data_IF_105367371879
#
_entry.id   IF_105367371879
#
_cell.length_a   1.000
_cell.length_b   1.000
_cell.length_c   1.000
_cell.angle_alpha   90.00
_cell.angle_beta   90.00
_cell.angle_gamma   90.00
#
_symmetry.space_group_name_H-M   'P 1'
#
loop_
_entity.id
_entity.type
_entity.pdbx_description
1 polymer ?
#
# COMPACT_ATOMS: atom_id res chain seq x y z
N UNK A 1 -12.35 -43.06 28.92
CA UNK A 1 -12.81 -41.66 28.29
C UNK A 1 -11.26 -41.21 27.36
N UNK A 2 -12.52 -41.57 26.19
CA UNK A 2 -11.46 -41.35 24.51
C UNK A 2 -11.87 -39.89 24.40
N UNK A 3 -10.68 -39.44 24.07
CA UNK A 3 -10.12 -38.23 23.33
C UNK A 3 -10.36 -38.33 21.83
N UNK A 4 -11.07 -37.23 21.49
CA UNK A 4 -11.87 -37.29 19.81
C UNK A 4 -10.24 -37.60 19.53
N UNK A 5 -9.90 -38.63 18.60
CA UNK A 5 -9.00 -38.15 17.94
C UNK A 5 -9.53 -37.48 16.31
N UNK A 6 -9.43 -36.16 16.61
CA UNK A 6 -9.18 -35.30 15.46
C UNK A 6 -8.53 -35.70 14.32
N UNK A 7 -9.62 -35.73 12.93
CA UNK A 7 -8.97 -37.08 12.19
C UNK A 7 -7.73 -35.96 11.33
N UNK A 8 -6.49 -36.60 11.30
CA UNK A 8 -5.23 -35.89 10.50
C UNK A 8 -5.76 -34.99 9.37
N UNK A 9 -6.41 -35.77 8.64
CA UNK A 9 -7.14 -34.96 7.08
C UNK A 9 -8.18 -33.58 7.86
N UNK A 10 -8.52 -33.67 8.60
CA UNK A 10 -9.29 -32.27 9.07
C UNK A 10 -8.31 -31.08 9.36
N UNK A 11 -7.42 -31.59 10.18
CA UNK A 11 -6.34 -30.46 10.60
C UNK A 11 -5.26 -30.58 9.30
N UNK A 12 -4.76 -31.24 8.46
CA UNK A 12 -4.35 -30.85 6.97
C UNK A 12 -5.01 -29.85 5.95
N UNK A 13 -6.48 -30.12 5.92
CA UNK A 13 -7.54 -28.85 5.44
C UNK A 13 -7.22 -27.66 6.05
N UNK A 14 -7.49 -27.45 7.47
CA UNK A 14 -7.08 -26.22 8.28
C UNK A 14 -5.96 -25.71 7.58
N UNK A 15 -5.24 -25.92 7.94
CA UNK A 15 -3.65 -25.91 7.36
C UNK A 15 -3.25 -25.63 5.99
N UNK A 16 -4.07 -26.02 4.93
CA UNK A 16 -4.20 -25.67 3.61
C UNK A 16 -4.59 -24.56 3.72
N UNK A 17 -6.04 -24.55 4.18
CA UNK A 17 -6.59 -22.84 4.16
C UNK A 17 -6.39 -22.22 4.61
N UNK A 18 -5.58 -22.09 5.85
CA UNK A 18 -5.14 -21.25 6.27
C UNK A 18 -3.67 -20.41 5.47
N UNK A 19 -2.70 -21.47 5.08
CA UNK A 19 -1.83 -21.10 4.23
C UNK A 19 -2.43 -20.46 2.81
N UNK A 20 -3.70 -21.00 2.13
CA UNK A 20 -3.94 -20.59 1.05
C UNK A 20 -4.64 -18.97 1.26
N UNK A 21 -5.28 -18.86 2.82
CA UNK A 21 -5.94 -17.43 3.13
C UNK A 21 -4.76 -16.81 3.20
N UNK A 22 -3.66 -16.88 3.81
CA UNK A 22 -2.16 -15.95 4.06
C UNK A 22 -1.33 -15.81 3.19
N UNK A 23 -1.94 -16.64 1.98
CA UNK A 23 -1.32 -16.59 0.29
C UNK A 23 -1.95 -15.56 -0.61
N UNK A 24 -3.24 -15.23 0.03
CA UNK A 24 -4.45 -14.10 -0.74
C UNK A 24 -4.53 -12.96 0.06
N UNK A 25 -4.05 -12.77 1.27
CA UNK A 25 -3.95 -11.52 2.00
C UNK A 25 -3.81 -10.18 1.12
N UNK A 26 -4.58 -9.41 0.72
CA UNK A 26 -4.35 -8.17 0.51
C UNK A 26 -4.73 -7.00 1.45
N UNK A 27 -3.91 -6.42 1.88
CA UNK A 27 -3.62 -5.15 2.67
C UNK A 27 -4.44 -4.15 1.89
N UNK A 28 -5.53 -3.23 1.93
CA UNK A 28 -5.86 -1.90 1.52
C UNK A 28 -5.86 -1.13 2.21
N UNK A 29 -5.34 -0.02 2.14
CA UNK A 29 -5.33 1.50 2.82
C UNK A 29 -5.62 2.48 2.29
N UNK A 30 -6.65 3.62 2.52
CA UNK A 30 -7.19 4.42 2.10
C UNK A 30 -6.68 5.25 2.39
N UNK A 31 -7.33 6.48 1.99
CA UNK A 31 -8.01 7.59 2.70
C UNK A 31 -7.50 8.94 1.11
N UNK A 32 -7.05 10.55 1.59
CA UNK A 32 -6.82 10.92 1.39
C UNK A 32 -5.79 11.88 1.18
N UNK A 33 -5.05 12.09 -0.52
CA UNK A 33 -4.05 12.38 -0.70
C UNK A 33 -4.11 13.65 -1.69
N UNK A 34 -2.93 14.44 0.05
CA UNK A 34 -2.47 16.24 -1.27
C UNK A 34 -1.31 16.19 -1.88
N UNK A 35 -1.63 16.74 -3.11
CA UNK A 35 -0.13 16.54 -4.10
C UNK A 35 0.39 17.93 -3.58
N UNK A 36 1.68 17.84 -2.82
CA UNK A 36 1.95 19.50 -2.69
C UNK A 36 3.65 19.94 -3.78
N UNK A 37 4.06 18.83 -4.07
CA UNK A 37 5.65 19.24 -4.67
C UNK A 37 5.97 18.34 -5.89
N UNK A 38 6.26 18.51 -6.80
CA UNK A 38 6.43 18.68 -8.17
C UNK A 38 8.16 18.53 -8.46
N UNK A 39 9.41 17.37 -7.80
CA UNK A 39 10.65 17.50 -8.19
C UNK A 39 10.56 17.19 -9.72
N UNK A 40 11.73 17.62 -10.32
CA UNK A 40 11.93 17.40 -11.63
C UNK A 40 12.67 15.33 -11.39
N UNK A 41 11.76 14.57 -12.27
CA UNK A 41 12.64 13.69 -12.07
C UNK A 41 13.09 13.41 -13.63
N UNK A 42 13.64 12.55 -13.97
CA UNK A 42 14.15 11.81 -15.55
C UNK A 42 13.44 11.49 -16.34
N UNK A 43 12.83 11.91 -17.78
CA UNK A 43 12.18 12.38 -18.68
C UNK A 43 10.41 11.59 -18.56
N UNK A 44 10.34 10.91 -17.94
CA UNK A 44 8.79 10.10 -18.04
C UNK A 44 8.58 9.50 -17.11
N UNK A 45 9.44 10.03 -15.25
CA UNK A 45 8.65 9.50 -14.32
C UNK A 45 9.13 11.14 -13.64
N UNK A 46 8.06 11.39 -12.73
CA UNK A 46 8.59 12.66 -11.79
C UNK A 46 8.19 12.11 -10.08
N UNK A 47 9.02 12.77 -9.35
CA UNK A 47 9.29 12.26 -7.74
C UNK A 47 8.17 13.36 -7.33
N UNK A 48 6.86 12.85 -6.97
CA UNK A 48 6.26 14.17 -5.71
C UNK A 48 6.01 13.86 -4.63
N UNK A 49 6.15 14.63 -3.67
CA UNK A 49 5.91 15.03 -2.30
C UNK A 49 4.27 15.17 -2.39
N UNK A 50 3.64 13.80 -1.71
CA UNK A 50 2.55 13.93 -1.19
C UNK A 50 2.00 13.49 0.35
N UNK A 51 1.12 14.87 0.99
CA UNK A 51 0.63 14.30 1.89
C UNK A 51 -0.40 13.61 1.91
N UNK A 52 -0.39 12.29 2.44
CA UNK A 52 -1.63 11.48 2.99
C UNK A 52 -1.97 11.19 3.94
N UNK A 53 -4.05 11.22 4.13
CA UNK A 53 -3.94 10.97 5.50
C UNK A 53 -4.86 10.24 5.49
N UNK A 54 -4.65 8.86 6.03
CA UNK A 54 -5.38 7.66 5.95
C UNK A 54 -6.75 7.63 7.15
N UNK A 55 -7.30 7.01 6.39
CA UNK A 55 -9.00 6.76 7.20
C UNK A 55 -9.02 6.11 7.98
N UNK A 56 -8.50 5.00 7.80
CA UNK A 56 -8.71 3.70 8.74
C UNK A 56 -7.21 3.02 9.49
N UNK A 57 -6.55 2.12 8.56
CA UNK A 57 -5.32 1.27 9.24
C UNK A 57 -4.02 2.07 8.64
N UNK A 58 -2.83 2.13 9.65
CA UNK A 58 -1.58 2.52 8.75
C UNK A 58 -0.64 1.62 8.63
N UNK A 59 -0.35 1.46 7.48
CA UNK A 59 0.98 0.71 7.39
C UNK A 59 2.15 1.13 7.75
N UNK A 60 2.80 0.51 8.50
CA UNK A 60 4.25 0.75 8.94
C UNK A 60 5.00 1.21 8.17
N UNK A 61 5.78 -0.07 7.02
CA UNK A 61 7.02 0.30 6.39
C UNK A 61 6.36 -0.18 4.73
N UNK A 62 6.07 0.75 3.54
CA UNK A 62 5.44 0.17 2.63
C UNK A 62 6.47 0.84 1.37
N UNK A 63 7.52 1.17 1.62
CA UNK A 63 8.33 1.40 0.22
C UNK A 63 8.48 0.27 -1.05
N UNK A 64 8.17 0.91 -1.80
CA UNK A 64 8.06 0.74 -3.06
C UNK A 64 6.73 -0.71 -3.46
N UNK A 65 5.87 -0.02 -3.03
CA UNK A 65 4.39 -0.39 -2.91
C UNK A 65 3.57 0.55 -4.04
N UNK A 66 2.52 -0.20 -4.71
CA UNK A 66 1.96 0.93 -5.68
C UNK A 66 0.97 1.68 -4.65
N UNK A 67 1.17 3.01 -5.62
CA UNK A 67 -0.13 3.67 -5.19
C UNK A 67 -0.88 4.18 -6.09
N UNK A 68 -2.48 3.97 -6.26
CA UNK A 68 -3.31 4.31 -6.87
C UNK A 68 -3.85 5.98 -6.57
N UNK A 69 -4.65 6.83 -7.23
CA UNK A 69 -4.94 7.74 -6.58
C UNK A 69 -6.23 8.13 -8.02
N UNK A 70 -7.39 8.38 -7.39
CA UNK A 70 -8.64 8.21 -8.12
C UNK A 70 -8.60 10.33 -8.26
N UNK A 71 -8.57 10.23 -9.31
CA UNK A 71 -9.40 11.81 -10.05
C UNK A 71 -10.57 11.80 -10.72
N UNK A 72 -10.84 12.85 -11.34
CA UNK A 72 -12.18 13.24 -11.96
C UNK A 72 -11.67 12.50 -13.21
N UNK A 73 -9.99 12.74 -13.67
CA UNK A 73 -10.14 12.28 -15.50
C UNK A 73 -9.82 11.18 -15.17
N UNK A 74 -10.13 9.80 -13.79
CA UNK A 74 -9.89 8.52 -13.94
C UNK A 74 -8.60 8.03 -12.87
N UNK A 75 -8.63 7.02 -12.48
CA UNK A 75 -7.34 6.59 -11.68
C UNK A 75 -6.45 6.35 -12.42
N UNK A 76 -5.06 6.83 -11.96
CA UNK A 76 -3.87 6.44 -12.29
C UNK A 76 -2.87 5.94 -11.09
N UNK A 77 -1.86 5.31 -11.42
CA UNK A 77 -0.86 4.65 -10.65
C UNK A 77 0.28 5.16 -10.56
N UNK A 78 1.14 4.98 -9.12
CA UNK A 78 2.66 5.60 -9.25
C UNK A 78 2.82 4.40 -8.29
N UNK A 79 4.20 4.23 -7.67
CA UNK A 79 5.03 3.64 -7.10
C UNK A 79 5.21 4.96 -5.57
N UNK A 80 5.16 4.26 -4.43
CA UNK A 80 5.50 4.77 -2.77
C UNK A 80 7.04 4.72 -3.05
N UNK A 81 7.97 5.37 -2.70
CA UNK A 81 9.17 5.29 -2.23
C UNK A 81 9.16 5.18 -1.03
N UNK A 82 9.04 6.30 -0.26
CA UNK A 82 8.78 6.59 1.05
C UNK A 82 7.33 7.39 1.92
N UNK A 83 7.21 6.82 3.03
CA UNK A 83 6.42 7.35 3.42
C UNK A 83 7.15 8.01 5.53
N UNK A 84 6.67 8.98 5.88
CA UNK A 84 7.25 9.57 7.30
C UNK A 84 6.67 8.72 8.12
N UNK A 85 7.01 8.55 8.61
CA UNK A 85 6.72 8.33 10.49
C UNK A 85 5.98 9.58 11.24
N UNK A 86 6.39 10.52 10.65
CA UNK A 86 5.98 11.83 11.59
C UNK A 86 4.69 12.27 11.01
N UNK A 87 3.84 12.69 12.01
CA UNK A 87 2.67 13.52 11.04
C UNK A 87 2.58 14.92 11.50
N UNK A 88 2.23 15.66 10.58
CA UNK A 88 1.80 17.15 11.00
C UNK A 88 0.27 17.18 11.91
N UNK A 89 -0.03 18.64 11.99
CA UNK A 89 -0.91 18.61 13.21
C UNK A 89 -2.47 18.22 12.78
N UNK A 90 -2.63 18.24 11.04
CA UNK A 90 -3.96 17.45 10.75
C UNK A 90 -4.03 15.89 10.32
N UNK A 91 -3.11 15.40 11.08
CA UNK A 91 -2.69 13.96 10.74
C UNK A 91 -2.27 13.41 9.39
N UNK A 92 -1.59 14.30 8.73
CA UNK A 92 -0.98 13.73 7.58
C UNK A 92 -0.11 13.42 7.38
N UNK A 93 0.68 12.74 6.60
CA UNK A 93 2.07 11.92 6.56
C UNK A 93 3.22 12.48 5.09
N UNK A 94 4.38 12.63 5.42
CA UNK A 94 4.38 12.75 4.14
C UNK A 94 4.71 11.50 3.49
N UNK A 95 5.13 11.40 1.87
CA UNK A 95 4.96 10.34 1.46
C UNK A 95 5.78 10.60 0.31
N UNK A 96 6.67 10.31 -0.38
CA UNK A 96 7.65 10.42 -1.33
C UNK A 96 7.24 9.52 -2.50
N UNK A 97 6.42 9.96 -3.68
CA UNK A 97 5.71 8.71 -4.39
C UNK A 97 6.16 9.59 -6.23
N UNK A 98 6.48 8.52 -6.71
CA UNK A 98 6.90 8.32 -8.42
C UNK A 98 5.74 7.88 -8.98
N UNK A 99 5.06 9.38 -9.77
CA UNK A 99 4.27 9.04 -10.62
C UNK A 99 4.72 9.34 -12.01
N UNK A 100 3.96 9.03 -13.21
CA UNK A 100 3.99 9.67 -14.47
C UNK A 100 3.94 11.12 -14.49
N UNK A 101 4.73 12.15 -14.79
CA UNK A 101 4.79 13.20 -16.36
C UNK A 101 3.02 13.60 -16.16
N UNK A 102 3.05 13.35 -17.19
CA UNK A 102 1.40 13.86 -18.17
C UNK A 102 0.30 13.68 -16.68
N UNK A 103 0.26 12.58 -15.40
CA UNK A 103 -0.69 11.86 -14.90
C UNK A 103 -0.90 13.49 -13.41
N UNK A 104 0.87 13.29 -13.10
CA UNK A 104 0.02 14.33 -12.08
C UNK A 104 0.72 15.19 -11.83
N UNK A 105 0.58 16.25 -13.07
CA UNK A 105 0.79 17.74 -13.55
C UNK A 105 -0.89 17.57 -13.31
N UNK A 106 -1.87 16.86 -13.66
CA UNK A 106 -3.24 17.10 -13.65
C UNK A 106 -3.75 17.11 -12.23
N UNK A 107 -3.27 16.58 -11.66
CA UNK A 107 -4.23 16.69 -9.99
C UNK A 107 -2.94 17.77 -8.74
N UNK A 108 -1.94 18.59 -9.23
CA UNK A 108 -0.98 19.01 -8.46
C UNK A 108 -1.90 20.33 -7.77
N UNK A 109 -1.07 20.40 -6.14
CA UNK A 109 -2.33 21.13 -5.20
C UNK A 109 -3.51 20.49 -5.19
N UNK A 110 -4.03 19.45 -5.73
CA UNK A 110 -5.62 19.08 -5.14
C UNK A 110 -5.63 17.95 -4.25
N UNK A 111 -6.62 18.07 -3.61
CA UNK A 111 -6.82 17.00 -2.57
C UNK A 111 -7.79 15.85 -3.39
N UNK A 112 -7.57 14.59 -3.46
CA UNK A 112 -7.64 13.60 -4.27
C UNK A 112 -7.92 11.94 -3.02
N UNK A 113 -8.76 10.91 -3.60
CA UNK A 113 -8.29 10.22 -2.78
C UNK A 113 -7.54 9.03 -3.32
N UNK A 114 -6.71 8.19 -2.37
CA UNK A 114 -5.71 7.53 -2.69
C UNK A 114 -6.18 5.89 -1.82
N UNK A 115 -5.81 4.82 -2.71
CA UNK A 115 -5.46 3.75 -2.20
C UNK A 115 -4.06 2.98 -2.28
N UNK A 116 -3.28 2.37 -1.37
CA UNK A 116 -2.48 1.77 -1.48
C UNK A 116 -2.54 0.58 -1.22
N UNK A 117 -2.04 -0.07 -2.14
CA UNK A 117 -1.96 -1.86 -2.12
C UNK A 117 -0.94 -2.94 -1.73
N UNK A 118 -1.10 -3.65 -0.70
CA UNK A 118 0.18 -3.74 0.02
C UNK A 118 -0.35 -5.42 -0.30
N UNK A 119 0.31 -6.38 -0.83
CA UNK A 119 0.33 -7.54 -0.94
C UNK A 119 1.05 -8.13 0.19
N UNK A 120 0.37 -9.53 1.22
CA UNK A 120 0.97 -10.12 2.31
C UNK A 120 1.97 -10.81 0.95
N UNK A 121 3.53 -9.89 1.08
CA UNK A 121 4.80 -11.28 0.33
C UNK A 121 4.61 -12.40 0.62
N UNK A 122 4.92 -13.46 -0.41
CA UNK A 122 4.65 -14.60 0.00
C UNK A 122 4.65 -15.41 1.56
N UNK A 123 4.29 -16.25 2.15
CA UNK A 123 4.87 -16.81 3.29
C UNK A 123 6.20 -16.71 3.40
N UNK A 124 7.11 -17.43 2.18
CA UNK A 124 8.64 -17.75 2.29
C UNK A 124 9.27 -16.42 2.04
N UNK A 125 8.91 -15.76 1.91
CA UNK A 125 9.96 -14.24 1.39
C UNK A 125 9.32 -13.71 2.93
N UNK A 126 8.85 -13.87 3.79
CA UNK A 126 8.75 -12.91 4.96
C UNK A 126 9.57 -14.08 6.40
N UNK A 127 9.48 -15.82 5.80
CA UNK A 127 10.60 -16.72 6.69
C UNK A 127 12.10 -16.24 5.82
N UNK A 128 11.78 -15.54 4.89
CA UNK A 128 13.10 -15.63 4.19
C UNK A 128 14.44 -14.57 4.30
N UNK A 129 13.46 -13.83 5.36
CA UNK A 129 13.89 -12.29 5.45
C UNK A 129 13.96 -11.05 4.56
N UNK A 130 13.09 -11.08 3.26
CA UNK A 130 12.91 -10.69 2.34
C UNK A 130 12.30 -8.96 2.75
N UNK A 131 13.42 -8.31 3.06
CA UNK A 131 13.20 -6.74 3.20
C UNK A 131 12.38 -6.11 1.62
#
# INVERSE_FOLDING_TARGET
MAAPAFSSQLLLFFFYYIFFACYVIKYVYSGTATIYSIAAGHCDSLEATVLLRFESKRPGIIGGQPIYIQSANGEFSGRLQSLSFVRDTLMRQEAVCRFKTAEIKSVENQNVDFTIIQASGNLLQKMLGGL
#
